data_IF_493724461949
#
_entry.id   IF_493724461949
#
_cell.length_a   1.000
_cell.length_b   1.000
_cell.length_c   1.000
_cell.angle_alpha   90.00
_cell.angle_beta   90.00
_cell.angle_gamma   90.00
#
_symmetry.space_group_name_H-M   'P 1'
#
loop_
_entity.id
_entity.type
_entity.pdbx_description
1 polymer ?
#
# COMPACT_ATOMS: atom_id res chain seq x y z
N UNK A 1 -8.38 -4.72 40.84
CA UNK A 1 -7.28 -3.72 41.76
C UNK A 1 -6.31 -2.94 40.44
N UNK A 2 -6.40 -1.39 40.05
CA UNK A 2 -5.91 -0.94 39.09
C UNK A 2 -4.51 -0.18 40.00
N UNK A 3 -3.24 -0.93 39.47
CA UNK A 3 -1.85 -0.58 39.94
C UNK A 3 -1.99 0.75 38.97
N UNK A 4 -2.03 1.94 39.60
CA UNK A 4 -1.51 3.21 39.21
C UNK A 4 -0.11 3.44 39.63
N UNK A 5 0.74 2.65 38.84
CA UNK A 5 2.31 3.60 39.49
C UNK A 5 2.45 5.13 39.53
N UNK A 6 2.45 5.35 40.76
CA UNK A 6 3.35 6.93 40.94
C UNK A 6 4.88 6.75 40.87
N UNK A 7 5.54 6.64 39.37
CA UNK A 7 6.31 7.09 39.90
C UNK A 7 7.00 8.59 40.47
N UNK A 8 8.35 8.61 41.36
CA UNK A 8 8.63 9.81 41.12
C UNK A 8 9.46 10.74 40.30
N UNK A 9 9.72 11.86 39.89
CA UNK A 9 10.54 12.48 38.97
C UNK A 9 12.09 12.04 39.15
N UNK A 10 12.33 11.84 39.90
CA UNK A 10 13.79 11.10 40.11
C UNK A 10 14.04 9.73 39.24
N UNK A 11 12.69 8.72 39.21
CA UNK A 11 12.83 7.36 38.37
C UNK A 11 12.24 7.79 37.05
N UNK A 12 11.34 8.86 36.80
CA UNK A 12 11.12 9.31 35.35
C UNK A 12 12.29 9.90 34.76
N UNK A 13 13.16 10.52 35.20
CA UNK A 13 14.52 11.02 34.90
C UNK A 13 15.79 9.87 34.87
N UNK A 14 15.53 9.02 35.46
CA UNK A 14 16.44 7.77 35.32
C UNK A 14 16.05 6.86 34.45
N UNK A 15 14.62 6.62 33.68
CA UNK A 15 13.68 6.34 32.93
C UNK A 15 14.29 6.67 31.40
N UNK A 16 14.17 8.28 31.48
CA UNK A 16 14.54 8.70 30.28
C UNK A 16 15.94 8.74 30.06
N UNK A 17 17.20 8.69 30.86
CA UNK A 17 18.75 8.20 30.48
C UNK A 17 18.99 7.39 30.49
N UNK A 18 18.05 6.23 31.16
CA UNK A 18 18.13 4.77 30.59
C UNK A 18 17.35 3.90 29.40
N UNK A 19 16.35 5.63 28.96
CA UNK A 19 15.52 4.72 27.60
C UNK A 19 16.49 4.27 26.29
N UNK A 20 16.33 3.22 26.24
CA UNK A 20 17.06 3.02 24.39
C UNK A 20 16.70 3.77 23.64
N UNK A 21 17.57 4.35 23.01
CA UNK A 21 17.57 5.02 22.17
C UNK A 21 16.91 4.36 20.63
N UNK A 22 15.93 4.78 20.44
CA UNK A 22 14.87 4.38 19.75
C UNK A 22 15.94 4.94 18.05
N UNK A 23 16.58 3.79 17.16
CA UNK A 23 17.08 4.21 16.23
C UNK A 23 16.32 4.97 15.17
N UNK A 24 16.80 5.72 14.46
CA UNK A 24 16.04 6.07 13.60
C UNK A 24 15.83 4.71 12.35
N UNK A 25 14.61 5.09 11.68
CA UNK A 25 14.74 4.05 10.06
C UNK A 25 15.69 3.51 9.19
N UNK A 26 16.46 4.87 9.26
CA UNK A 26 17.85 4.96 8.44
C UNK A 26 19.11 4.50 9.24
N UNK A 27 18.99 4.42 10.49
CA UNK A 27 19.97 3.83 11.20
C UNK A 27 19.65 2.10 11.20
N UNK A 28 17.98 1.90 11.47
CA UNK A 28 17.95 0.43 11.55
C UNK A 28 18.35 -0.15 9.99
N UNK A 29 17.82 0.62 8.67
CA UNK A 29 18.04 0.11 7.44
C UNK A 29 19.78 -0.20 7.57
N UNK A 30 20.61 0.56 7.97
CA UNK A 30 22.05 0.32 7.56
C UNK A 30 22.26 -1.16 8.53
N UNK A 31 21.76 -1.03 9.72
CA UNK A 31 22.64 -2.17 10.56
C UNK A 31 21.63 -3.23 10.37
N UNK A 32 20.47 -3.61 9.24
CA UNK A 32 19.45 -4.48 8.87
C UNK A 32 19.23 -4.44 7.29
N UNK A 33 20.03 -4.35 6.93
CA UNK A 33 19.88 -4.00 5.22
C UNK A 33 18.70 -5.60 4.56
N UNK A 34 17.65 -4.90 4.14
CA UNK A 34 16.69 -5.74 3.40
C UNK A 34 17.37 -6.87 2.38
N UNK A 35 16.70 -8.16 2.51
CA UNK A 35 17.91 -9.00 1.37
C UNK A 35 17.77 -8.45 0.01
N UNK A 36 18.45 -8.64 -0.81
CA UNK A 36 18.19 -7.90 -2.37
C UNK A 36 17.32 -8.83 -3.32
N UNK A 37 16.27 -8.26 -4.03
CA UNK A 37 15.28 -8.96 -4.44
C UNK A 37 16.77 -9.79 -5.73
N UNK A 38 16.47 -11.42 -5.57
CA UNK A 38 16.85 -11.82 -6.34
C UNK A 38 16.36 -12.34 -7.80
N UNK A 39 17.15 -12.71 -8.75
CA UNK A 39 16.38 -13.60 -10.11
C UNK A 39 15.12 -14.58 -9.42
N UNK A 40 15.49 -15.28 -8.61
CA UNK A 40 14.73 -16.54 -8.56
C UNK A 40 13.57 -15.46 -7.62
N UNK A 41 13.70 -14.39 -6.98
CA UNK A 41 12.58 -14.22 -6.68
C UNK A 41 11.45 -13.44 -7.08
N UNK A 42 12.10 -12.95 -8.02
CA UNK A 42 11.44 -12.65 -9.33
C UNK A 42 10.45 -13.20 -10.19
N UNK A 43 11.33 -14.90 -10.73
CA UNK A 43 10.96 -15.94 -11.28
C UNK A 43 9.44 -16.96 -10.83
N UNK A 44 9.74 -16.24 -9.08
CA UNK A 44 8.90 -17.07 -8.33
C UNK A 44 6.99 -16.00 -8.33
N UNK A 45 7.07 -15.18 -8.84
CA UNK A 45 6.83 -14.02 -8.40
C UNK A 45 5.91 -13.90 -10.03
N UNK A 46 6.67 -14.17 -10.96
CA UNK A 46 5.92 -14.43 -12.31
C UNK A 46 5.08 -15.93 -12.65
N UNK A 47 5.81 -17.03 -12.02
CA UNK A 47 4.71 -18.49 -11.60
C UNK A 47 3.14 -17.81 -10.60
N UNK A 48 3.68 -17.04 -9.31
CA UNK A 48 2.61 -17.21 -8.61
C UNK A 48 1.16 -16.06 -9.26
N UNK A 49 1.54 -14.89 -10.23
CA UNK A 49 0.78 -14.17 -11.24
C UNK A 49 0.08 -15.11 -12.16
N UNK A 50 0.61 -16.49 -12.56
CA UNK A 50 -0.19 -17.34 -13.20
C UNK A 50 -1.01 -17.94 -12.70
N UNK A 51 -1.13 -18.29 -11.76
CA UNK A 51 -2.02 -19.24 -10.77
C UNK A 51 -2.91 -19.28 -10.90
N UNK A 52 -3.62 -20.39 -11.22
CA UNK A 52 -4.91 -20.74 -11.54
C UNK A 52 -5.85 -20.26 -10.86
N UNK A 53 -5.56 -20.46 -8.96
CA UNK A 53 -6.41 -19.54 -8.35
C UNK A 53 -5.97 -17.75 -7.76
N UNK A 54 -7.23 -17.07 -8.13
CA UNK A 54 -6.82 -15.70 -7.45
C UNK A 54 -6.62 -15.24 -6.63
N UNK A 55 -6.34 -15.75 -5.47
CA UNK A 55 -5.67 -15.62 -4.21
C UNK A 55 -4.35 -15.93 -4.26
N UNK A 56 -4.19 -16.25 -5.45
CA UNK A 56 -2.44 -16.92 -5.31
C UNK A 56 -2.03 -15.70 -6.08
N UNK A 57 -2.59 -15.26 -7.11
CA UNK A 57 -2.41 -13.97 -8.06
C UNK A 57 -2.56 -12.77 -7.30
N UNK A 58 -3.40 -12.52 -6.68
CA UNK A 58 -3.71 -11.43 -5.57
C UNK A 58 -2.84 -11.54 -4.67
N UNK A 59 -1.75 -12.54 -4.25
CA UNK A 59 -0.57 -12.30 -3.23
C UNK A 59 0.46 -11.64 -4.39
N UNK A 60 0.66 -11.94 -5.48
CA UNK A 60 1.60 -11.93 -6.61
C UNK A 60 1.51 -10.02 -6.39
N UNK A 61 0.30 -9.53 -6.57
CA UNK A 61 -0.34 -8.43 -7.25
C UNK A 61 0.32 -7.57 -5.84
N UNK A 62 -0.17 -7.99 -4.32
CA UNK A 62 0.12 -7.32 -3.41
C UNK A 62 1.40 -7.02 -3.05
N UNK A 63 2.47 -7.55 -3.88
CA UNK A 63 3.90 -7.87 -3.47
C UNK A 63 4.81 -6.97 -4.16
N UNK A 64 5.26 -5.36 -3.13
CA UNK A 64 6.23 -4.47 -3.61
C UNK A 64 7.19 -4.85 -4.75
N UNK A 65 7.31 -5.99 -5.02
CA UNK A 65 8.96 -6.12 -5.65
C UNK A 65 8.24 -7.19 -6.95
N UNK A 66 6.88 -7.16 -7.41
CA UNK A 66 6.36 -7.13 -8.13
C UNK A 66 6.55 -6.64 -9.64
N UNK A 67 7.42 -7.20 -10.84
CA UNK A 67 7.65 -6.41 -11.77
C UNK A 67 6.51 -5.70 -12.13
N UNK A 68 7.06 -4.61 -12.99
CA UNK A 68 6.14 -4.29 -13.53
C UNK A 68 5.37 -4.85 -14.78
N UNK A 69 5.99 -5.44 -15.65
CA UNK A 69 5.33 -6.32 -16.82
C UNK A 69 4.26 -7.00 -15.87
N UNK A 70 4.37 -7.65 -15.04
CA UNK A 70 3.37 -8.33 -14.14
C UNK A 70 2.19 -7.43 -13.52
N UNK A 71 2.67 -6.08 -13.55
CA UNK A 71 1.62 -5.85 -12.68
C UNK A 71 0.63 -5.07 -13.48
N UNK A 72 1.39 -4.72 -15.02
CA UNK A 72 0.53 -4.46 -16.09
C UNK A 72 -0.24 -5.89 -16.32
N UNK A 73 -0.19 -6.65 -16.51
CA UNK A 73 -0.97 -8.39 -16.50
C UNK A 73 -2.25 -8.28 -15.82
N UNK A 74 -1.54 -8.09 -14.51
CA UNK A 74 -2.78 -8.34 -13.19
C UNK A 74 -3.64 -7.29 -13.36
N UNK A 75 -3.53 -6.16 -13.82
CA UNK A 75 -4.34 -4.91 -13.85
C UNK A 75 -5.52 -5.25 -14.92
N UNK A 76 -5.12 -6.28 -15.54
CA UNK A 76 -6.42 -6.68 -16.24
C UNK A 76 -7.04 -8.28 -16.10
N UNK A 77 -6.59 -8.37 -15.10
CA UNK A 77 -6.95 -9.94 -14.41
C UNK A 77 -8.86 -9.65 -14.43
N UNK A 78 -9.09 -10.81 -14.60
CA UNK A 78 -10.64 -11.57 -14.44
C UNK A 78 -11.18 -11.04 -13.40
N UNK A 79 -10.59 -11.79 -12.22
CA UNK A 79 -11.19 -11.40 -11.26
C UNK A 79 -10.42 -10.01 -9.76
N UNK A 80 -11.69 -9.54 -9.46
CA UNK A 80 -11.64 -8.24 -9.20
C UNK A 80 -10.94 -8.16 -7.81
N UNK A 81 -10.29 -9.27 -7.03
CA UNK A 81 -9.32 -9.38 -5.97
C UNK A 81 -8.10 -8.84 -6.33
N UNK A 82 -7.97 -9.42 -7.55
CA UNK A 82 -6.31 -9.22 -7.76
C UNK A 82 -6.10 -8.04 -8.66
N UNK A 83 -7.10 -7.13 -9.41
CA UNK A 83 -6.63 -5.83 -9.95
C UNK A 83 -7.28 -4.80 -8.58
N UNK A 84 -8.11 -5.53 -7.46
CA UNK A 84 -7.95 -4.95 -6.10
C UNK A 84 -6.32 -4.35 -5.78
N UNK A 85 -5.58 -5.73 -5.64
CA UNK A 85 -4.90 -5.65 -5.19
C UNK A 85 -3.95 -4.78 -6.15
N UNK A 86 -3.65 -4.80 -7.43
CA UNK A 86 -2.35 -3.93 -8.18
C UNK A 86 -3.04 -2.05 -7.65
N UNK A 87 -4.28 -1.65 -8.15
CA UNK A 87 -5.08 -0.86 -7.57
C UNK A 87 -3.84 -0.03 -6.43
N UNK A 88 -3.96 -0.82 -4.60
CA UNK A 88 -3.64 -0.58 -3.84
C UNK A 88 -1.94 -0.91 -4.02
N UNK A 89 -1.35 -1.33 -4.86
CA UNK A 89 0.32 -1.52 -4.68
C UNK A 89 0.61 -0.25 -5.18
N UNK A 90 1.78 0.37 -4.18
CA UNK A 90 2.45 1.71 -3.74
C UNK A 90 3.47 1.80 -5.35
N UNK A 91 3.78 0.34 -6.09
CA UNK A 91 4.31 0.15 -7.18
C UNK A 91 4.25 0.35 -8.44
N UNK A 92 2.70 0.30 -8.24
CA UNK A 92 1.73 0.20 -9.50
C UNK A 92 2.35 1.63 -10.22
N UNK A 93 2.78 1.90 -11.27
CA UNK A 93 3.38 2.76 -12.28
C UNK A 93 1.90 3.65 -12.34
N UNK A 94 1.97 4.91 -12.78
CA UNK A 94 1.51 5.60 -13.09
C UNK A 94 0.43 5.80 -14.11
N UNK A 95 1.01 5.11 -15.32
CA UNK A 95 0.02 4.32 -16.34
C UNK A 95 -0.90 3.77 -15.83
N UNK A 96 -0.78 2.55 -15.28
CA UNK A 96 -1.96 1.37 -15.07
C UNK A 96 -2.07 1.83 -13.84
N UNK A 97 -2.06 2.83 -12.72
CA UNK A 97 -3.24 3.66 -12.29
C UNK A 97 -3.97 4.27 -12.72
N UNK A 98 -3.71 5.19 -13.94
CA UNK A 98 -4.79 5.73 -14.85
C UNK A 98 -5.80 5.08 -15.47
N UNK A 99 -5.21 3.68 -16.27
CA UNK A 99 -5.75 2.76 -16.51
C UNK A 99 -7.00 2.35 -15.51
N UNK A 100 -6.67 1.51 -14.50
CA UNK A 100 -7.86 1.69 -14.02
C UNK A 100 -8.45 2.56 -12.92
N UNK A 101 -7.95 3.96 -13.42
CA UNK A 101 -9.43 4.33 -13.20
C UNK A 101 -10.45 4.10 -13.94
N UNK A 102 -10.94 3.76 -15.00
CA UNK A 102 -11.63 2.84 -15.88
C UNK A 102 -12.11 1.56 -15.85
N UNK A 103 -11.82 0.84 -14.61
CA UNK A 103 -12.36 0.15 -14.43
C UNK A 103 -13.41 -0.29 -13.98
N UNK A 104 -14.43 -1.27 -14.86
CA UNK A 104 -15.54 -1.49 -14.50
C UNK A 104 -16.04 -1.47 -13.00
N UNK A 105 -15.41 -2.11 -12.45
CA UNK A 105 -15.81 -2.15 -10.86
C UNK A 105 -15.73 -0.64 -9.97
N UNK A 106 -16.52 -0.22 -9.22
CA UNK A 106 -16.13 0.88 -8.36
C UNK A 106 -15.61 0.70 -7.34
N UNK A 107 -15.37 -0.69 -6.41
CA UNK A 107 -14.33 -1.40 -5.47
C UNK A 107 -12.94 -0.88 -5.89
N UNK A 108 -12.66 -1.06 -7.66
CA UNK A 108 -11.12 -1.24 -7.85
C UNK A 108 -10.83 0.25 -7.63
N UNK A 109 -12.11 1.26 -8.47
CA UNK A 109 -11.90 2.53 -8.37
C UNK A 109 -11.62 3.08 -6.98
N UNK A 110 -12.30 2.52 -6.00
CA UNK A 110 -12.06 2.92 -4.43
C UNK A 110 -11.31 2.71 -4.10
N UNK A 111 -10.43 1.80 -4.18
CA UNK A 111 -9.02 1.53 -3.51
C UNK A 111 -8.01 2.19 -4.62
N UNK A 112 -7.99 2.72 -5.47
CA UNK A 112 -7.37 4.08 -6.22
C UNK A 112 -7.61 4.97 -5.25
N UNK A 113 -8.66 4.98 -5.07
CA UNK A 113 -9.14 6.55 -4.15
C UNK A 113 -8.76 6.47 -3.21
N UNK A 114 -7.98 5.69 -2.13
CA UNK A 114 -7.65 5.41 -0.76
C UNK A 114 -5.92 5.04 -0.88
N UNK A 115 -5.24 4.83 -2.44
CA UNK A 115 -3.96 5.00 -2.52
C UNK A 115 -3.32 6.32 -2.89
N UNK A 116 -1.92 6.72 -2.12
CA UNK A 116 -1.48 7.54 -1.22
C UNK A 116 -0.53 7.98 -2.92
N UNK A 117 -0.09 6.81 -3.39
CA UNK A 117 0.63 7.16 -4.31
C UNK A 117 -0.04 7.30 -6.13
N UNK A 118 -1.07 7.65 -5.83
CA UNK A 118 -2.40 7.97 -7.13
C UNK A 118 -1.70 9.59 -7.62
N UNK A 119 -1.64 8.94 -8.92
CA UNK A 119 -1.82 11.09 -9.40
C UNK A 119 -2.81 11.66 -9.06
N UNK A 120 -2.42 12.82 -9.23
CA UNK A 120 -3.48 14.26 -8.97
C UNK A 120 -4.33 13.85 -10.08
N UNK A 121 -4.29 13.70 -11.63
CA UNK A 121 -4.78 13.70 -12.42
C UNK A 121 -6.05 12.60 -12.36
N UNK A 122 -5.58 11.41 -12.05
CA UNK A 122 -6.44 10.25 -11.64
C UNK A 122 -7.17 10.59 -10.59
N UNK A 123 -7.03 11.59 -9.44
CA UNK A 123 -7.56 11.77 -8.35
C UNK A 123 -8.88 12.60 -8.85
N UNK A 124 -8.37 13.92 -9.29
CA UNK A 124 -9.81 14.98 -10.57
C UNK A 124 -10.79 13.60 -10.73
N UNK A 125 -10.21 12.63 -11.70
CA UNK A 125 -11.40 12.23 -12.12
C UNK A 125 -12.01 11.32 -11.46
N UNK A 126 -11.30 10.47 -10.47
CA UNK A 126 -11.96 10.38 -9.31
C UNK A 126 -13.09 10.91 -8.50
N UNK A 127 -13.07 12.22 -8.60
CA UNK A 127 -13.84 13.09 -8.05
C UNK A 127 -15.25 13.32 -8.56
N UNK A 128 -15.30 13.08 -9.94
CA UNK A 128 -16.61 12.74 -10.84
C UNK A 128 -16.92 11.74 -11.32
N UNK A 129 -16.42 10.35 -10.28
CA UNK A 129 -16.83 9.17 -10.52
C UNK A 129 -17.99 8.62 -10.75
N UNK A 130 -19.22 8.09 -11.33
CA UNK A 130 -20.25 7.68 -11.30
C UNK A 130 -20.65 6.80 -10.07
N UNK A 131 -19.84 6.39 -8.95
CA UNK A 131 -20.26 5.64 -7.44
C UNK A 131 -19.84 6.82 -6.43
N UNK A 132 -20.74 6.98 -6.05
CA UNK A 132 -20.98 7.84 -4.32
C UNK A 132 -20.09 7.51 -3.69
N UNK A 133 -19.68 6.27 -3.49
CA UNK A 133 -18.78 5.67 -2.72
C UNK A 133 -17.25 6.27 -3.17
N UNK A 134 -16.81 5.95 -4.38
CA UNK A 134 -15.37 6.49 -4.67
C UNK A 134 -15.77 8.12 -4.35
N UNK A 135 -16.56 8.59 -4.81
CA UNK A 135 -16.42 10.18 -4.88
C UNK A 135 -16.19 10.79 -2.98
N UNK A 136 -17.20 9.73 -2.15
CA UNK A 136 -16.64 10.06 -0.90
C UNK A 136 -15.64 9.68 -0.28
N UNK A 137 -14.61 8.86 -0.48
CA UNK A 137 -13.48 8.15 -0.63
C UNK A 137 -12.19 8.84 -0.65
N UNK A 138 -12.67 9.70 -2.15
CA UNK A 138 -11.89 11.47 -2.37
C UNK A 138 -12.21 12.51 -1.99
N UNK A 139 -13.13 12.81 -1.16
CA UNK A 139 -13.43 13.61 -0.35
C UNK A 139 -12.95 13.30 0.92
N UNK A 140 -13.08 12.35 1.74
CA UNK A 140 -12.31 12.41 3.02
C UNK A 140 -11.08 12.15 2.45
N UNK A 141 -10.28 11.62 1.37
CA UNK A 141 -8.64 11.68 1.27
C UNK A 141 -8.37 13.30 1.59
N UNK A 142 -9.09 14.02 1.16
CA UNK A 142 -9.01 15.20 0.68
C UNK A 142 -8.72 15.55 2.07
N UNK A 143 -9.76 15.69 2.75
CA UNK A 143 -9.84 16.30 4.36
C UNK A 143 -8.80 15.95 5.36
N UNK A 144 -7.81 14.90 4.95
CA UNK A 144 -6.79 14.96 5.65
C UNK A 144 -5.37 15.37 5.36
N UNK A 145 -5.74 16.11 4.11
CA UNK A 145 -4.54 17.24 3.53
C UNK A 145 -4.79 18.38 4.59
N UNK A 146 -5.95 18.86 4.67
CA UNK A 146 -6.43 19.68 5.37
C UNK A 146 -6.47 20.29 6.77
N UNK A 147 -6.27 18.90 7.90
CA UNK A 147 -6.06 18.26 8.98
C UNK A 147 -5.00 18.72 9.62
#
# INVERSE_FOLDING_TARGET
MSCIRFNTPAQLAAMRELAPSMLTAEEVARLHPAPPVTESKLRRLRLLAADANPRIRESAANNPHTPDDVIATLAHDPDEGVRNAVARNEKTSCDVLRELADDPSDTVRGWLAVNYYVPRDVMDRLADDPSDTVRALVRWKGSLVDA
#
